data_IF_442023620252
#
_entry.id   IF_442023620252
#
_cell.length_a   1.000
_cell.length_b   1.000
_cell.length_c   1.000
_cell.angle_alpha   90.00
_cell.angle_beta   90.00
_cell.angle_gamma   90.00
#
_symmetry.space_group_name_H-M   'P 1'
#
loop_
_entity.id
_entity.type
_entity.pdbx_description
1 polymer ?
#
# COMPACT_ATOMS: atom_id res chain seq x y z
N UNK A 1 27.02 37.21 -29.77
CA UNK A 1 27.11 36.07 -29.27
C UNK A 1 27.40 35.67 -27.76
N UNK A 2 28.38 36.56 -27.02
CA UNK A 2 28.43 36.57 -25.50
C UNK A 2 27.26 37.11 -25.02
N UNK A 3 26.06 37.70 -24.73
CA UNK A 3 25.14 38.04 -24.30
C UNK A 3 24.18 37.38 -24.61
N UNK A 4 23.96 36.56 -25.74
CA UNK A 4 22.79 35.24 -25.75
C UNK A 4 23.20 34.07 -25.08
N UNK A 5 24.41 34.07 -24.60
CA UNK A 5 24.47 33.08 -23.67
C UNK A 5 24.74 33.19 -22.61
N UNK A 6 24.58 34.04 -22.22
CA UNK A 6 24.70 34.68 -20.93
C UNK A 6 22.58 35.38 -20.79
N UNK A 7 22.24 35.32 -21.18
CA UNK A 7 20.68 34.96 -21.33
C UNK A 7 19.83 33.52 -20.92
N UNK A 8 20.60 32.83 -22.03
CA UNK A 8 20.19 31.60 -21.86
C UNK A 8 20.42 30.83 -20.45
N UNK A 9 21.73 31.09 -20.02
CA UNK A 9 22.59 30.61 -18.75
C UNK A 9 21.26 31.20 -17.82
N UNK A 10 20.68 32.80 -17.84
CA UNK A 10 19.57 33.11 -16.70
C UNK A 10 18.70 32.19 -17.09
N UNK A 11 17.66 32.12 -18.38
CA UNK A 11 16.94 31.21 -18.59
C UNK A 11 16.48 29.95 -18.27
N UNK A 12 17.93 29.23 -18.21
CA UNK A 12 18.13 28.07 -17.36
C UNK A 12 18.27 28.03 -16.16
N UNK A 13 18.78 29.43 -15.57
CA UNK A 13 18.64 29.34 -13.83
C UNK A 13 17.31 29.75 -13.61
N UNK A 14 16.93 30.26 -14.13
CA UNK A 14 15.11 30.85 -13.56
C UNK A 14 14.19 29.33 -13.82
N UNK A 15 14.56 28.37 -14.91
CA UNK A 15 13.42 27.62 -15.10
C UNK A 15 13.76 26.00 -13.98
N UNK A 16 15.15 25.96 -13.72
CA UNK A 16 15.80 25.32 -12.56
C UNK A 16 15.16 25.80 -10.98
N UNK A 17 14.60 27.13 -11.12
CA UNK A 17 13.97 27.46 -9.41
C UNK A 17 12.48 27.14 -9.54
N UNK A 18 11.63 26.65 -10.03
CA UNK A 18 10.43 26.45 -10.48
C UNK A 18 9.99 24.38 -10.55
N UNK A 19 10.80 23.96 -10.19
CA UNK A 19 10.53 22.75 -9.76
C UNK A 19 10.90 22.02 -8.34
N UNK A 20 9.62 22.34 -7.96
CA UNK A 20 9.28 21.56 -6.70
C UNK A 20 9.32 20.39 -7.23
N UNK A 21 10.70 19.33 -6.24
CA UNK A 21 10.64 17.84 -6.88
C UNK A 21 9.72 17.30 -5.34
N UNK A 22 8.05 17.13 -5.36
CA UNK A 22 7.67 16.73 -4.62
C UNK A 22 8.09 15.39 -3.97
N UNK A 23 9.22 14.45 -3.43
CA UNK A 23 9.55 13.68 -3.10
C UNK A 23 8.08 12.62 -2.33
N UNK A 24 6.84 13.04 -1.58
CA UNK A 24 5.85 12.30 -1.68
C UNK A 24 4.54 13.09 -2.04
N UNK A 25 3.64 12.01 -2.11
CA UNK A 25 2.09 12.69 -1.66
C UNK A 25 1.27 12.14 -1.27
N UNK A 26 1.16 12.63 0.32
CA UNK A 26 0.41 11.70 1.21
C UNK A 26 -1.00 12.68 1.35
N UNK A 27 -2.09 11.45 1.30
CA UNK A 27 -3.67 11.86 1.52
C UNK A 27 -4.14 11.80 2.68
N UNK A 28 -4.18 10.41 3.03
CA UNK A 28 -4.95 10.43 4.02
C UNK A 28 -4.71 8.61 4.74
N UNK A 29 -4.93 8.73 6.34
CA UNK A 29 -4.96 7.59 6.72
C UNK A 29 -6.42 7.14 7.12
N UNK A 30 -7.27 6.16 6.49
CA UNK A 30 -8.07 5.36 6.96
C UNK A 30 -8.62 5.28 8.56
N UNK A 31 -9.29 5.07 9.39
CA UNK A 31 -9.92 4.98 10.60
C UNK A 31 -10.86 3.50 10.63
N UNK A 32 -10.69 2.80 12.22
CA UNK A 32 -12.07 2.45 12.73
C UNK A 32 -12.82 3.31 12.32
N UNK A 33 -14.33 2.86 13.19
CA UNK A 33 -15.39 3.50 14.01
C UNK A 33 -14.97 3.42 15.44
N UNK A 34 -14.93 4.67 16.17
CA UNK A 34 -14.66 4.74 17.41
C UNK A 34 -15.96 5.30 18.16
N UNK A 35 -16.06 5.02 19.47
CA UNK A 35 -17.02 5.13 19.95
C UNK A 35 -16.99 6.73 21.01
N UNK A 36 -17.73 7.76 20.60
CA UNK A 36 -16.87 8.85 21.36
C UNK A 36 -17.09 9.25 22.91
N UNK A 37 -17.85 8.42 23.50
CA UNK A 37 -17.94 8.23 24.78
C UNK A 37 -17.66 6.78 25.50
N UNK A 38 -17.27 6.36 26.51
CA UNK A 38 -17.60 5.16 27.19
C UNK A 38 -19.03 4.70 27.34
N UNK A 39 -18.79 3.15 27.16
CA UNK A 39 -19.52 2.08 26.84
C UNK A 39 -19.61 1.02 27.24
N UNK A 40 -20.67 0.11 26.84
CA UNK A 40 -20.19 -1.64 27.23
C UNK A 40 -20.72 -2.07 26.31
N UNK A 41 -20.66 -1.14 24.74
CA UNK A 41 -20.85 -2.14 23.16
C UNK A 41 -19.42 -2.83 23.00
N UNK A 42 -19.38 -4.38 23.05
CA UNK A 42 -17.85 -4.89 21.93
C UNK A 42 -18.21 -5.03 20.85
N UNK A 43 -17.27 -5.35 20.37
CA UNK A 43 -16.91 -5.99 18.94
C UNK A 43 -16.68 -7.19 19.05
N UNK A 44 -17.56 -7.52 18.44
CA UNK A 44 -17.63 -9.00 18.22
C UNK A 44 -17.06 -9.76 16.98
N UNK A 45 -17.16 -8.42 15.90
CA UNK A 45 -16.72 -9.04 14.33
C UNK A 45 -16.27 -8.02 14.14
N UNK A 46 -15.33 -8.24 13.30
CA UNK A 46 -14.40 -7.00 12.58
C UNK A 46 -14.39 -7.76 10.62
N UNK A 47 -14.70 -7.30 10.09
CA UNK A 47 -14.33 -7.41 8.58
C UNK A 47 -13.91 -6.50 7.49
N UNK A 48 -13.14 -6.33 7.58
CA UNK A 48 -11.93 -4.83 7.30
C UNK A 48 -11.87 -5.11 5.95
N UNK A 49 -12.39 -5.14 4.52
CA UNK A 49 -12.24 -5.76 3.07
C UNK A 49 -11.47 -4.17 2.14
N UNK A 50 -10.32 -4.33 2.43
CA UNK A 50 -9.38 -3.06 1.14
C UNK A 50 -9.56 -3.48 -0.22
N UNK A 51 -10.13 -3.17 -1.10
CA UNK A 51 -10.20 -3.21 -2.80
C UNK A 51 -9.51 -2.41 -3.65
N UNK A 52 -8.78 -3.08 -4.12
CA UNK A 52 -7.90 -1.87 -5.29
C UNK A 52 -8.56 -1.90 -6.66
N UNK A 53 -9.00 -0.47 -6.56
CA UNK A 53 -10.02 -0.14 -8.20
C UNK A 53 -9.44 0.79 -8.92
N UNK A 54 -9.82 0.58 -10.26
CA UNK A 54 -9.61 1.84 -11.06
C UNK A 54 -10.58 2.87 -10.48
N UNK A 55 -9.88 4.25 -10.44
CA UNK A 55 -10.49 5.69 -10.01
C UNK A 55 -10.84 6.26 -11.65
N UNK A 56 -12.11 6.16 -11.47
CA UNK A 56 -13.25 6.14 -12.87
C UNK A 56 -13.29 7.81 -13.24
N UNK A 57 -12.74 8.64 -12.34
CA UNK A 57 -12.37 9.86 -12.70
C UNK A 57 -10.98 10.51 -12.66
N UNK A 58 -10.32 9.74 -13.78
CA UNK A 58 -8.86 9.74 -13.81
C UNK A 58 -8.69 9.71 -15.44
N UNK A 59 -8.00 10.60 -15.70
CA UNK A 59 -7.46 10.39 -17.62
C UNK A 59 -6.48 10.13 -17.66
N UNK A 60 -5.93 8.95 -17.05
CA UNK A 60 -5.05 8.45 -17.17
C UNK A 60 -3.85 8.97 -16.44
N UNK A 61 -2.85 7.78 -15.91
CA UNK A 61 -1.37 8.23 -15.17
C UNK A 61 -1.29 7.50 -14.12
N UNK A 62 -0.39 7.64 -12.91
CA UNK A 62 -0.01 7.22 -11.37
C UNK A 62 -1.77 7.48 -10.59
N UNK A 63 -2.45 8.02 -10.89
CA UNK A 63 -3.50 8.73 -10.46
C UNK A 63 -4.98 7.77 -11.21
N UNK A 64 -4.55 6.85 -12.11
CA UNK A 64 -5.57 5.85 -12.31
C UNK A 64 -6.47 4.71 -11.30
N UNK A 65 -5.96 4.65 -10.08
CA UNK A 65 -6.34 3.70 -9.28
C UNK A 65 -6.85 4.36 -7.57
N UNK A 66 -7.43 3.89 -7.14
CA UNK A 66 -8.07 4.49 -5.88
C UNK A 66 -8.13 3.22 -4.64
N UNK A 67 -8.36 2.96 -3.37
CA UNK A 67 -8.79 1.76 -2.77
C UNK A 67 -10.63 2.03 -2.11
N UNK A 68 -11.10 0.86 -2.43
CA UNK A 68 -12.37 0.83 -1.79
C UNK A 68 -11.89 0.21 -0.53
N UNK A 69 -12.59 0.93 0.69
CA UNK A 69 -12.65 0.10 1.92
C UNK A 69 -14.32 0.21 2.39
N UNK A 70 -14.53 -1.40 2.55
CA UNK A 70 -15.65 -1.55 3.48
C UNK A 70 -15.50 -2.80 4.51
N UNK A 71 -16.20 -1.97 5.40
CA UNK A 71 -15.83 -2.63 7.08
C UNK A 71 -17.29 -3.03 7.18
N UNK A 72 -17.25 -4.37 7.97
CA UNK A 72 -18.59 -5.00 8.36
C UNK A 72 -18.39 -5.50 9.45
N UNK A 73 -18.90 -4.94 10.74
CA UNK A 73 -18.83 -5.25 12.26
C UNK A 73 -20.14 -5.71 12.97
N UNK A 74 -19.89 -6.79 13.88
CA UNK A 74 -20.94 -7.22 14.65
C UNK A 74 -20.60 -6.65 15.71
N UNK A 75 -21.38 -5.78 16.41
CA UNK A 75 -21.50 -5.47 17.97
C UNK A 75 -22.31 -5.81 18.88
N UNK A 76 -22.02 -6.22 19.69
CA UNK A 76 -23.17 -6.57 20.88
C UNK A 76 -23.21 -5.41 21.87
N UNK A 77 -24.62 -5.31 22.57
CA UNK A 77 -24.54 -4.19 23.53
C UNK A 77 -25.61 -5.43 24.59
N UNK A 78 -24.74 -5.44 25.72
CA UNK A 78 -25.51 -6.49 26.59
C UNK A 78 -26.40 -5.25 27.62
N UNK A 79 -26.81 -3.86 27.29
CA UNK A 79 -27.60 -3.51 27.91
C UNK A 79 -29.07 -2.79 27.49
N UNK A 80 -29.59 -2.44 27.75
CA UNK A 80 -31.02 -2.04 27.17
C UNK A 80 -30.62 -0.84 25.87
N UNK A 81 -31.61 -0.51 24.77
CA UNK A 81 -31.01 0.26 23.63
C UNK A 81 -30.35 1.30 24.33
N UNK A 82 -29.06 1.83 23.59
CA UNK A 82 -28.57 3.14 24.17
C UNK A 82 -28.05 3.54 22.65
N UNK A 83 -27.87 4.71 22.54
CA UNK A 83 -27.36 5.63 21.49
C UNK A 83 -25.78 6.30 21.80
N UNK A 84 -24.77 6.00 21.11
CA UNK A 84 -23.76 5.94 20.91
C UNK A 84 -23.65 7.02 20.27
N UNK A 85 -22.80 8.13 20.52
CA UNK A 85 -22.01 9.04 19.10
C UNK A 85 -20.57 8.41 18.86
N UNK A 86 -20.71 8.28 17.46
CA UNK A 86 -19.60 7.79 16.83
C UNK A 86 -19.21 8.53 15.83
N UNK A 87 -17.49 8.39 15.60
CA UNK A 87 -16.59 8.98 14.85
C UNK A 87 -15.79 7.87 14.11
N UNK A 88 -15.74 8.26 12.81
CA UNK A 88 -14.81 8.46 12.00
C UNK A 88 -13.42 9.60 11.78
N UNK A 89 -12.23 9.07 11.43
CA UNK A 89 -11.47 10.46 11.38
C UNK A 89 -10.75 10.03 10.28
N UNK A 90 -10.00 10.93 9.57
CA UNK A 90 -9.17 11.07 8.45
C UNK A 90 -7.90 12.24 8.72
N UNK A 91 -6.86 11.39 8.90
CA UNK A 91 -5.37 12.34 8.91
C UNK A 91 -5.52 13.22 7.66
N UNK A 92 -5.31 14.63 7.95
CA UNK A 92 -4.94 15.71 6.65
C UNK A 92 -4.33 15.28 5.86
N UNK A 93 -4.20 16.12 4.39
CA UNK A 93 -2.79 15.44 3.48
C UNK A 93 -1.76 16.16 3.46
N UNK A 94 -0.93 16.28 3.12
CA UNK A 94 0.34 16.85 3.25
C UNK A 94 0.43 17.36 2.23
N UNK A 95 -0.05 18.01 1.04
CA UNK A 95 -0.55 18.68 0.14
C UNK A 95 -0.93 19.42 0.04
N UNK A 96 -1.02 20.76 1.02
CA UNK A 96 -1.99 21.73 0.91
C UNK A 96 -1.29 22.96 0.47
N UNK A 97 -1.54 23.44 -0.72
CA UNK A 97 -1.09 24.40 -1.43
C UNK A 97 -1.35 25.95 -0.92
N UNK A 98 -0.77 26.94 -0.85
CA UNK A 98 -1.42 28.45 -0.50
C UNK A 98 -2.52 28.09 -1.34
N UNK A 99 -3.40 28.10 -2.46
CA UNK A 99 -4.02 28.04 -3.12
C UNK A 99 -5.90 27.06 -2.64
N UNK A 100 -5.06 26.16 -1.81
CA UNK A 100 -5.78 25.14 -1.59
C UNK A 100 -7.14 25.35 -0.29
N UNK A 101 -7.98 25.34 -0.48
CA UNK A 101 -9.48 25.63 0.44
C UNK A 101 -9.31 24.26 1.46
N UNK A 102 -9.58 24.75 2.33
CA UNK A 102 -9.59 24.22 3.42
C UNK A 102 -11.21 23.61 3.61
N UNK A 103 -11.91 22.91 3.78
CA UNK A 103 -13.45 22.29 4.07
C UNK A 103 -13.65 21.11 4.77
N UNK A 104 -14.54 21.24 5.64
CA UNK A 104 -15.10 20.12 6.79
C UNK A 104 -14.93 18.69 5.85
N UNK A 105 -15.51 18.29 4.98
CA UNK A 105 -15.15 17.15 4.15
C UNK A 105 -13.56 17.04 3.32
N UNK A 106 -13.68 15.85 3.80
CA UNK A 106 -11.71 15.42 3.27
C UNK A 106 -12.00 15.06 1.70
N UNK A 107 -10.81 15.93 1.04
CA UNK A 107 -10.62 16.00 -0.30
C UNK A 107 -10.55 14.92 -0.91
N UNK A 108 -9.68 13.73 -0.21
CA UNK A 108 -9.81 12.84 -0.99
C UNK A 108 -10.56 11.46 -0.61
N UNK A 109 -11.55 11.99 -0.13
CA UNK A 109 -12.33 10.52 0.61
C UNK A 109 -13.72 10.73 -0.07
N UNK A 110 -14.19 9.79 -0.77
CA UNK A 110 -15.57 10.04 -1.42
C UNK A 110 -16.48 9.04 -0.74
N UNK A 111 -17.93 9.12 -0.92
CA UNK A 111 -18.94 7.94 -0.88
C UNK A 111 -18.79 7.52 0.42
N UNK A 112 -18.52 8.42 2.06
CA UNK A 112 -18.59 7.70 2.67
C UNK A 112 -20.28 7.35 3.44
N UNK A 113 -20.43 6.30 3.73
CA UNK A 113 -21.97 5.85 3.94
C UNK A 113 -21.19 4.77 5.63
N UNK A 114 -22.55 4.68 6.31
CA UNK A 114 -22.56 3.81 7.17
C UNK A 114 -24.22 3.35 7.00
N UNK A 115 -24.27 1.93 7.53
CA UNK A 115 -25.25 1.51 7.28
C UNK A 115 -25.72 0.66 8.85
N UNK A 116 -26.14 1.01 9.83
CA UNK A 116 -26.60 0.50 10.74
C UNK A 116 -28.20 -0.47 11.21
N UNK A 117 -27.71 -1.79 11.34
CA UNK A 117 -28.87 -2.76 11.31
C UNK A 117 -30.28 -2.70 10.10
N UNK A 118 -29.30 -2.48 8.89
CA UNK A 118 -30.26 -1.87 7.32
C UNK A 118 -30.59 -0.24 7.36
N UNK A 119 -30.70 0.12 8.27
CA UNK A 119 -30.77 1.66 8.02
C UNK A 119 -29.82 2.65 7.35
N UNK A 120 -30.04 3.40 6.30
CA UNK A 120 -28.74 4.16 6.17
C UNK A 120 -28.66 5.41 7.53
N UNK A 121 -27.48 5.93 8.11
CA UNK A 121 -27.17 6.76 8.90
C UNK A 121 -26.73 8.32 8.04
N UNK A 122 -27.18 9.32 8.28
CA UNK A 122 -26.87 10.74 8.22
C UNK A 122 -25.57 11.04 9.14
N UNK A 123 -24.64 11.98 8.66
CA UNK A 123 -23.60 12.22 9.46
C UNK A 123 -23.35 13.75 9.32
N UNK A 124 -22.25 13.80 10.08
CA UNK A 124 -22.08 15.65 10.10
C UNK A 124 -20.63 15.22 10.19
N UNK A 125 -20.02 16.71 9.58
CA UNK A 125 -18.29 16.82 9.35
C UNK A 125 -17.86 17.81 10.42
N UNK A 126 -16.92 17.46 10.73
CA UNK A 126 -15.72 18.68 11.43
C UNK A 126 -14.23 18.75 11.20
N UNK A 127 -13.59 19.49 11.93
CA UNK A 127 -12.11 19.77 11.72
C UNK A 127 -11.86 19.71 12.74
N UNK A 128 -10.66 19.16 13.33
CA UNK A 128 -10.34 18.52 14.88
C UNK A 128 -8.79 18.52 14.81
N UNK A 129 -8.37 19.32 15.70
CA UNK A 129 -6.88 19.79 16.20
C UNK A 129 -5.90 18.74 16.83
N UNK A 130 -6.48 17.91 17.06
CA UNK A 130 -5.40 16.75 17.77
C UNK A 130 -6.69 15.77 17.66
N UNK A 131 -5.71 14.28 17.27
CA UNK A 131 -6.04 13.17 17.05
C UNK A 131 -7.03 13.19 18.35
N UNK A 132 -8.59 12.49 17.98
CA UNK A 132 -9.44 12.58 18.69
C UNK A 132 -9.52 12.63 20.23
N UNK A 133 -9.25 13.46 20.76
CA UNK A 133 -8.92 13.53 22.44
C UNK A 133 -10.61 14.22 22.32
N UNK A 134 -11.08 13.37 22.92
CA UNK A 134 -12.80 14.02 23.58
C UNK A 134 -12.53 14.03 24.64
N UNK A 135 -12.97 15.69 24.48
CA UNK A 135 -12.68 16.28 25.81
C UNK A 135 -14.43 16.20 26.36
N UNK A 136 -14.28 15.65 27.07
CA UNK A 136 -15.69 14.95 27.68
C UNK A 136 -16.63 14.94 26.35
N UNK A 137 -16.93 13.92 25.59
CA UNK A 137 -17.73 13.43 24.69
C UNK A 137 -18.84 14.90 23.48
N UNK A 138 -17.51 15.71 23.75
CA UNK A 138 -17.78 16.46 22.88
C UNK A 138 -17.33 16.56 21.18
N UNK A 139 -17.10 16.95 20.02
CA UNK A 139 -16.19 17.23 19.21
C UNK A 139 -16.03 18.81 19.64
N UNK A 140 -14.80 19.10 19.56
CA UNK A 140 -14.11 20.39 19.55
C UNK A 140 -13.25 20.78 18.57
N UNK A 141 -14.44 20.91 17.40
CA UNK A 141 -14.05 21.94 16.27
C UNK A 141 -12.86 22.68 15.97
N UNK A 142 -12.19 23.10 14.91
CA UNK A 142 -11.14 24.51 14.42
C UNK A 142 -12.08 24.74 13.39
N UNK A 143 -12.58 26.03 13.23
CA UNK A 143 -12.63 26.80 11.45
C UNK A 143 -10.97 26.11 10.76
N UNK A 144 -11.96 26.18 9.39
CA UNK A 144 -10.94 26.24 8.12
C UNK A 144 -9.73 27.42 8.15
N UNK A 145 -10.24 28.20 8.45
CA UNK A 145 -8.50 29.37 8.80
C UNK A 145 -7.98 29.29 9.96
N UNK A 146 -8.18 28.30 10.64
CA UNK A 146 -7.31 27.77 11.89
C UNK A 146 -6.79 26.34 11.60
N UNK A 147 -7.20 25.70 10.59
CA UNK A 147 -6.56 24.84 10.46
C UNK A 147 -5.33 25.23 8.97
N UNK A 148 -5.85 25.33 8.33
CA UNK A 148 -5.02 26.45 7.68
C UNK A 148 -4.01 26.96 8.45
N UNK A 149 -3.74 27.72 9.43
CA UNK A 149 -2.89 28.65 9.89
C UNK A 149 -1.98 27.34 10.60
N UNK A 150 -2.67 26.55 11.00
CA UNK A 150 -2.06 25.38 11.67
C UNK A 150 -1.06 24.59 10.82
N UNK A 151 -1.63 24.14 9.79
CA UNK A 151 -1.14 23.50 8.53
C UNK A 151 0.68 24.52 7.80
N UNK A 152 0.35 25.54 7.73
CA UNK A 152 1.49 26.67 7.48
C UNK A 152 2.62 26.54 8.87
N UNK A 153 2.18 26.60 10.04
CA UNK A 153 3.14 26.67 10.98
C UNK A 153 3.59 25.50 11.46
N UNK A 154 3.44 24.43 10.71
CA UNK A 154 3.62 23.02 11.36
C UNK A 154 5.17 23.05 10.24
N UNK A 155 4.61 24.01 8.76
CA UNK A 155 5.62 23.30 7.25
C UNK A 155 5.35 22.04 6.86
N UNK A 156 6.10 21.73 5.77
CA UNK A 156 6.27 20.69 4.89
C UNK A 156 6.59 19.82 5.60
N UNK A 157 6.08 18.64 5.76
CA UNK A 157 6.88 16.96 6.58
C UNK A 157 6.48 17.28 8.02
N UNK A 158 6.39 17.86 8.27
CA UNK A 158 5.78 18.31 10.22
C UNK A 158 5.38 17.52 10.88
N UNK A 159 4.29 16.53 9.88
CA UNK A 159 3.08 15.64 11.09
C UNK A 159 1.61 16.08 10.11
N UNK A 160 0.10 15.64 11.01
CA UNK A 160 -0.81 16.20 10.28
C UNK A 160 -1.26 16.93 11.16
N UNK A 161 -1.44 18.43 10.50
CA UNK A 161 -1.95 19.70 11.37
C UNK A 161 -3.04 19.48 12.23
N UNK A 162 -4.07 18.96 11.28
CA UNK A 162 -4.87 18.65 11.84
C UNK A 162 -5.61 17.59 11.01
N UNK A 163 -7.32 16.72 11.09
CA UNK A 163 -7.91 15.96 10.94
C UNK A 163 -9.09 16.42 10.59
N UNK A 164 -9.98 15.81 9.77
CA UNK A 164 -11.21 15.21 9.14
C UNK A 164 -12.07 14.38 10.30
N UNK A 165 -13.20 14.90 10.46
CA UNK A 165 -14.30 13.88 11.68
C UNK A 165 -15.39 13.75 10.63
N UNK A 166 -15.94 12.67 10.76
CA UNK A 166 -17.44 12.52 9.68
C UNK A 166 -17.98 11.94 11.66
N UNK A 167 -19.25 12.19 11.80
CA UNK A 167 -19.69 11.70 12.99
C UNK A 167 -21.18 11.80 12.93
N UNK A 168 -21.99 10.84 13.82
CA UNK A 168 -23.06 10.35 13.54
C UNK A 168 -23.57 9.57 14.57
N UNK A 169 -24.56 9.88 15.37
CA UNK A 169 -25.50 9.14 16.57
C UNK A 169 -25.62 7.69 15.51
N UNK A 170 -25.70 6.72 16.65
CA UNK A 170 -25.93 4.96 16.30
C UNK A 170 -26.63 4.52 17.52
N UNK A 171 -27.97 4.23 17.33
CA UNK A 171 -28.78 3.27 18.46
C UNK A 171 -28.53 2.17 18.01
N UNK A 172 -27.94 1.29 18.76
CA UNK A 172 -27.64 -0.33 19.05
C UNK A 172 -28.87 -0.76 20.03
N UNK A 173 -29.57 -1.42 19.69
CA UNK A 173 -30.80 -2.47 20.78
C UNK A 173 -30.03 -3.58 21.22
N UNK A 174 -30.98 -3.81 22.13
CA UNK A 174 -29.95 -5.32 22.66
C UNK A 174 -29.58 -6.00 22.11
N UNK A 175 -28.71 -7.08 22.37
CA UNK A 175 -28.28 -8.05 21.64
C UNK A 175 -27.31 -7.30 20.53
N UNK A 176 -26.82 -8.29 19.60
CA UNK A 176 -26.65 -8.05 17.99
C UNK A 176 -26.99 -7.34 17.23
N UNK A 177 -25.64 -6.43 16.84
CA UNK A 177 -26.25 -4.95 15.63
C UNK A 177 -25.21 -5.45 14.51
N UNK A 178 -25.48 -4.98 13.85
CA UNK A 178 -24.72 -4.75 12.48
C UNK A 178 -24.52 -3.98 11.54
N UNK A 179 -22.98 -3.79 11.87
CA UNK A 179 -22.96 -1.98 11.18
C UNK A 179 -21.71 -2.46 9.78
N UNK A 180 -22.35 -1.22 9.06
CA UNK A 180 -21.49 -1.42 7.81
C UNK A 180 -20.94 -0.27 7.14
N UNK A 181 -19.44 0.53 7.24
CA UNK A 181 -19.40 1.25 6.77
C UNK A 181 -18.34 1.06 5.30
N UNK A 182 -18.68 2.44 4.72
CA UNK A 182 -17.55 2.21 3.19
C UNK A 182 -17.12 3.64 2.84
N UNK A 183 -16.31 4.12 1.99
CA UNK A 183 -15.34 5.00 1.74
C UNK A 183 -14.91 4.44 0.81
N UNK A 184 -14.62 5.39 -0.36
CA UNK A 184 -13.68 5.11 -1.53
C UNK A 184 -11.97 6.30 -0.97
N UNK A 185 -10.83 5.88 -1.30
CA UNK A 185 -9.98 7.32 -1.40
C UNK A 185 -8.84 7.03 -2.15
N UNK A 186 -8.28 7.89 -2.55
CA UNK A 186 -6.99 8.13 -3.49
C UNK A 186 -6.15 7.98 -2.63
N UNK A 187 -4.81 7.35 -2.92
CA UNK A 187 -3.26 6.85 -2.42
C UNK A 187 -2.35 7.50 -2.58
N UNK A 188 -1.89 7.60 -1.48
CA UNK A 188 -0.60 8.61 -1.16
C UNK A 188 0.79 7.95 -2.11
N UNK A 189 1.44 8.48 -2.49
CA UNK A 189 2.62 8.05 -3.71
C UNK A 189 3.59 8.80 -3.29
N UNK A 190 4.89 7.58 -3.33
CA UNK A 190 6.09 8.34 -2.96
C UNK A 190 6.96 8.06 -4.29
N UNK A 191 8.28 8.97 -4.60
CA UNK A 191 8.87 8.38 -5.30
C UNK A 191 9.39 6.49 -5.42
N UNK A 192 9.46 6.15 -4.14
CA UNK A 192 9.58 4.62 -4.07
C UNK A 192 8.12 3.84 -4.29
N UNK A 193 7.08 4.52 -3.56
CA UNK A 193 5.91 3.77 -3.58
C UNK A 193 4.93 4.36 -4.44
N UNK A 194 4.24 2.82 -4.79
CA UNK A 194 3.33 3.33 -6.07
C UNK A 194 2.17 3.85 -5.22
N UNK A 195 1.39 2.97 -3.96
CA UNK A 195 0.13 3.40 -3.67
C UNK A 195 0.48 2.79 -1.87
N UNK A 196 -0.23 3.56 -1.15
CA UNK A 196 0.05 3.37 0.18
C UNK A 196 -1.04 3.18 0.61
N UNK A 197 -1.70 2.64 1.90
CA UNK A 197 -2.74 3.07 3.05
C UNK A 197 -2.46 2.63 4.08
N UNK A 198 -3.01 3.97 4.80
CA UNK A 198 -3.07 3.27 6.25
C UNK A 198 -4.12 3.35 6.71
N UNK A 199 -4.23 2.29 7.80
CA UNK A 199 -5.88 2.52 8.22
C UNK A 199 -5.50 1.89 10.05
N UNK A 200 -5.91 3.15 10.77
CA UNK A 200 -5.89 2.53 12.52
C UNK A 200 -6.66 1.60 13.23
N UNK A 201 -6.14 0.64 13.39
CA UNK A 201 -6.65 -0.50 14.13
C UNK A 201 -6.66 -0.33 15.83
N UNK A 202 -5.70 0.06 16.39
CA UNK A 202 -5.97 0.23 17.72
C UNK A 202 -6.81 0.75 18.37
N UNK A 203 -7.46 2.08 17.65
CA UNK A 203 -8.74 2.79 18.31
C UNK A 203 -9.75 1.49 18.30
N UNK A 204 -10.40 -0.14 18.48
CA UNK A 204 -10.57 -0.84 18.57
C UNK A 204 -10.59 -0.99 19.85
N UNK A 205 -9.04 -1.03 20.86
CA UNK A 205 -9.41 -0.85 22.28
C UNK A 205 -10.50 -0.27 22.86
N UNK A 206 -10.67 0.94 22.28
CA UNK A 206 -11.72 1.87 22.87
C UNK A 206 -13.18 0.90 23.55
N UNK A 207 -13.63 0.04 22.75
CA UNK A 207 -14.63 -0.58 23.32
C UNK A 207 -14.88 -1.20 24.30
N UNK A 208 -16.11 -2.19 24.77
CA UNK A 208 -15.97 -2.30 26.03
C UNK A 208 -14.90 -3.84 26.06
N UNK A 209 -15.24 -4.18 25.64
CA UNK A 209 -13.99 -5.88 25.11
C UNK A 209 -12.67 -5.66 25.28
N UNK A 210 -12.21 -4.61 24.67
CA UNK A 210 -10.53 -3.54 24.60
C UNK A 210 -10.00 -4.70 23.62
N UNK A 211 -10.81 -5.32 22.20
CA UNK A 211 -10.32 -6.05 21.12
C UNK A 211 -11.40 -6.34 20.53
N UNK A 212 -11.15 -7.04 19.11
CA UNK A 212 -12.07 -7.64 18.45
C UNK A 212 -12.31 -9.03 18.37
N UNK A 213 -13.27 -9.64 19.01
CA UNK A 213 -13.21 -11.10 19.36
C UNK A 213 -13.01 -11.76 17.65
N UNK A 214 -13.20 -11.25 16.70
CA UNK A 214 -12.67 -12.12 15.21
C UNK A 214 -12.48 -11.23 14.30
N UNK A 215 -11.58 -10.86 14.05
CA UNK A 215 -11.02 -10.14 13.17
C UNK A 215 -10.80 -10.82 11.77
N UNK A 216 -10.97 -10.50 10.58
CA UNK A 216 -10.64 -10.44 9.43
C UNK A 216 -10.39 -9.40 8.53
N UNK A 217 -8.77 -9.11 8.38
CA UNK A 217 -8.86 -8.32 6.73
C UNK A 217 -8.53 -9.05 5.30
N UNK A 218 -9.19 -8.49 4.66
CA UNK A 218 -9.21 -9.23 3.10
C UNK A 218 -8.23 -7.93 2.71
N UNK A 219 -7.28 -8.32 1.65
CA UNK A 219 -6.77 -7.17 0.79
C UNK A 219 -7.06 -7.49 -0.93
N UNK A 220 -7.77 -7.02 -1.61
CA UNK A 220 -8.34 -7.40 -3.00
C UNK A 220 -7.26 -6.68 -4.11
N UNK A 221 -6.17 -6.92 -4.77
CA UNK A 221 -5.59 -6.35 -5.91
C UNK A 221 -6.45 -6.39 -7.42
N UNK A 222 -5.75 -5.75 -8.11
CA UNK A 222 -6.16 -5.49 -9.40
C UNK A 222 -5.51 -6.59 -10.74
N UNK A 223 -4.28 -7.06 -10.07
CA UNK A 223 -3.60 -8.34 -10.46
C UNK A 223 -2.76 -8.73 -9.46
N UNK A 224 -1.97 -10.39 -9.48
CA UNK A 224 -1.03 -10.44 -8.93
C UNK A 224 0.42 -9.22 -8.30
N UNK A 225 0.70 -9.30 -7.61
CA UNK A 225 1.78 -8.54 -7.62
C UNK A 225 2.59 -8.59 -5.83
N UNK A 226 3.68 -7.83 -5.30
CA UNK A 226 4.27 -7.11 -4.11
C UNK A 226 3.32 -6.57 -3.39
N UNK A 227 3.32 -6.95 -1.86
CA UNK A 227 2.55 -6.18 -1.62
C UNK A 227 3.39 -5.55 -0.01
N UNK A 228 3.74 -4.49 0.55
CA UNK A 228 4.26 -4.82 2.50
C UNK A 228 3.36 -4.06 3.19
N UNK A 229 3.67 -5.39 4.07
CA UNK A 229 2.60 -4.95 5.66
C UNK A 229 3.64 -4.57 6.54
N UNK A 230 3.33 -3.45 6.88
CA UNK A 230 4.22 -3.60 8.68
C UNK A 230 3.97 -4.06 9.46
N UNK A 231 4.80 -5.31 10.05
CA UNK A 231 4.40 -5.92 11.18
C UNK A 231 4.66 -5.56 12.65
N UNK A 232 3.08 -4.58 12.91
CA UNK A 232 2.41 -3.39 13.74
C UNK A 232 1.64 -4.80 14.63
N UNK A 233 1.07 -5.61 14.05
CA UNK A 233 -0.20 -5.94 14.90
C UNK A 233 0.06 -7.54 14.95
N UNK A 234 1.03 -8.16 13.92
CA UNK A 234 1.70 -9.43 13.45
C UNK A 234 2.84 -9.25 13.62
N UNK A 235 3.43 -10.52 13.97
CA UNK A 235 4.45 -11.37 14.15
C UNK A 235 5.04 -11.95 12.74
N UNK A 236 4.64 -13.11 11.99
CA UNK A 236 4.70 -13.37 11.11
C UNK A 236 3.44 -13.82 10.05
N UNK A 237 3.82 -14.75 9.41
CA UNK A 237 2.99 -15.11 8.18
C UNK A 237 1.90 -16.33 8.57
N UNK A 238 2.57 -16.50 9.50
CA UNK A 238 1.02 -17.92 10.22
C UNK A 238 -0.38 -17.83 10.36
N UNK A 239 -1.14 -16.13 10.09
CA UNK A 239 -1.96 -16.25 10.32
C UNK A 239 -2.44 -15.20 9.10
N UNK A 240 -1.67 -15.38 8.00
CA UNK A 240 -1.89 -14.72 6.58
C UNK A 240 -2.10 -16.02 5.65
N UNK A 241 -3.01 -15.64 4.65
CA UNK A 241 -3.38 -16.65 3.90
C UNK A 241 -3.33 -16.24 2.73
N UNK A 242 -3.75 -16.92 0.96
CA UNK A 242 -3.80 -16.18 0.12
C UNK A 242 -4.74 -17.13 -0.97
N UNK A 243 -5.76 -16.53 -2.31
CA UNK A 243 -6.11 -17.07 -2.93
C UNK A 243 -5.30 -18.03 -4.36
N UNK A 244 -3.85 -17.75 -3.98
CA UNK A 244 -2.69 -18.29 -4.81
C UNK A 244 -1.57 -19.07 -3.73
N UNK A 245 -0.98 -19.18 -4.61
CA UNK A 245 0.72 -19.61 -3.88
C UNK A 245 1.12 -18.15 -2.91
N UNK A 246 1.23 -18.45 -1.79
CA UNK A 246 1.96 -17.19 -1.03
C UNK A 246 3.22 -17.06 -0.35
N UNK A 247 4.46 -16.31 -0.83
CA UNK A 247 5.90 -16.43 -0.39
C UNK A 247 5.88 -15.01 0.40
N UNK A 248 6.39 -15.43 1.38
CA UNK A 248 6.67 -13.88 2.41
C UNK A 248 7.61 -14.35 3.08
N UNK A 249 8.47 -12.48 2.98
CA UNK A 249 9.65 -12.59 3.50
C UNK A 249 9.61 -10.99 4.42
N UNK A 250 10.47 -11.40 5.30
CA UNK A 250 10.63 -10.02 6.33
C UNK A 250 11.80 -8.87 5.54
N UNK A 251 11.33 -7.84 6.12
CA UNK A 251 11.80 -6.87 5.06
C UNK A 251 12.06 -5.71 6.39
N UNK A 252 12.77 -4.40 5.75
CA UNK A 252 13.15 -3.33 6.42
C UNK A 252 12.90 -1.82 5.62
N UNK A 253 12.11 -1.17 6.09
CA UNK A 253 12.17 0.43 5.32
C UNK A 253 12.37 1.18 5.97
N UNK A 254 13.56 1.89 5.61
CA UNK A 254 14.04 2.71 7.35
C UNK A 254 13.95 2.11 8.41
N UNK A 255 13.04 2.46 9.73
CA UNK A 255 13.42 2.08 11.07
C UNK A 255 12.22 0.94 10.72
N UNK A 256 11.15 0.65 9.65
CA UNK A 256 9.83 -0.27 9.93
C UNK A 256 10.10 -1.53 9.44
N UNK A 257 9.67 -2.08 10.60
CA UNK A 257 9.70 -3.53 10.22
C UNK A 257 8.42 -4.17 9.12
N UNK A 258 8.77 -4.27 7.96
CA UNK A 258 7.59 -5.09 7.18
C UNK A 258 7.81 -6.42 6.99
N UNK A 259 7.10 -7.07 6.43
CA UNK A 259 6.89 -7.97 5.63
C UNK A 259 6.49 -7.71 4.36
N UNK A 260 7.33 -8.76 3.05
CA UNK A 260 6.76 -8.68 1.69
C UNK A 260 5.86 -9.78 1.33
N UNK A 261 4.99 -10.18 0.64
CA UNK A 261 4.02 -11.25 0.77
C UNK A 261 3.98 -10.80 -0.86
N UNK A 262 4.69 -12.04 -1.86
CA UNK A 262 3.91 -12.46 -3.18
C UNK A 262 3.84 -13.15 -3.40
N UNK A 263 1.76 -13.38 -3.57
CA UNK A 263 0.94 -13.98 -4.16
C UNK A 263 1.00 -14.01 -5.48
N UNK A 264 1.12 -15.69 -6.00
CA UNK A 264 0.42 -15.52 -7.36
C UNK A 264 -0.90 -15.20 -7.23
N UNK A 265 -1.92 -15.08 -6.21
CA UNK A 265 -3.48 -14.96 -5.93
C UNK A 265 -3.55 -13.45 -6.52
N UNK A 266 -4.90 -12.72 -6.45
CA UNK A 266 -5.25 -11.59 -5.97
C UNK A 266 -5.92 -10.88 -4.51
N UNK A 267 -5.94 -12.22 -4.02
CA UNK A 267 -6.57 -12.00 -2.62
C UNK A 267 -5.47 -12.30 -1.33
N UNK A 268 -5.26 -11.06 -0.38
CA UNK A 268 -4.77 -11.29 0.82
C UNK A 268 -5.37 -11.46 1.52
N UNK A 269 -5.30 -12.48 2.88
CA UNK A 269 -6.26 -12.67 3.87
C UNK A 269 -5.77 -12.41 5.35
N UNK A 270 -6.20 -11.60 6.12
CA UNK A 270 -5.26 -12.20 7.76
C UNK A 270 -6.64 -12.59 8.64
N UNK A 271 -6.22 -13.19 9.50
CA UNK A 271 -7.55 -13.94 10.34
C UNK A 271 -7.26 -14.00 11.97
N UNK A 272 -7.79 -13.48 13.02
CA UNK A 272 -7.15 -13.76 14.03
C UNK A 272 -8.23 -13.51 15.29
N UNK A 273 -8.58 -14.47 16.11
CA UNK A 273 -9.46 -14.31 17.14
C UNK A 273 -9.09 -14.28 17.80
N UNK A 274 -9.45 -12.87 18.80
CA UNK A 274 -9.13 -12.37 20.56
C UNK A 274 -8.29 -11.28 20.05
N UNK A 275 -8.45 -10.64 18.79
CA UNK A 275 -7.79 -9.46 17.87
C UNK A 275 -7.15 -8.52 19.12
N UNK A 276 -5.99 -8.16 19.60
CA UNK A 276 -5.74 -7.03 19.84
C UNK A 276 -4.29 -5.86 19.20
N UNK A 277 -5.22 -5.51 18.81
CA UNK A 277 -4.08 -4.44 17.71
C UNK A 277 -2.87 -3.38 18.82
N UNK A 278 -2.09 -4.02 18.23
CA UNK A 278 -0.78 -2.79 19.13
C UNK A 278 -0.25 -1.72 18.38
N UNK A 279 -1.09 -2.16 17.17
CA UNK A 279 -0.43 -0.85 15.83
C UNK A 279 -1.34 -0.95 14.93
N UNK A 280 -1.04 -0.42 13.80
CA UNK A 280 -1.81 0.37 12.68
C UNK A 280 -1.63 -0.72 11.42
N UNK A 281 -2.72 -0.78 10.58
CA UNK A 281 -2.52 -1.12 9.20
C UNK A 281 -1.39 -0.06 8.55
N UNK A 282 -0.33 -0.31 7.90
CA UNK A 282 0.48 0.25 6.82
C UNK A 282 1.11 -0.87 5.89
N UNK A 283 -0.08 -0.61 4.30
CA UNK A 283 0.20 -1.33 3.04
C UNK A 283 0.82 -0.67 2.56
N UNK A 284 1.73 -1.23 1.66
CA UNK A 284 2.45 -0.44 0.40
C UNK A 284 2.94 -1.28 -0.61
N UNK A 285 2.45 -0.75 -1.82
CA UNK A 285 2.67 -1.13 -3.17
C UNK A 285 4.01 -0.69 -3.80
N UNK A 286 5.10 -1.36 -3.85
CA UNK A 286 6.45 -0.87 -4.43
C UNK A 286 6.24 -0.42 -5.81
N UNK A 287 6.81 0.74 -6.18
CA UNK A 287 6.67 0.90 -7.68
C UNK A 287 7.59 -0.24 -8.07
N UNK A 288 7.93 -0.73 -9.45
CA UNK A 288 8.28 -1.70 -9.93
C UNK A 288 10.26 -1.36 -9.92
N UNK A 289 10.29 0.07 -10.20
CA UNK A 289 11.78 0.27 -10.80
C UNK A 289 12.13 0.93 -9.29
N UNK A 290 11.92 0.53 -8.32
CA UNK A 290 12.20 0.87 -7.13
C UNK A 290 12.37 -0.47 -6.06
N UNK A 291 12.04 -1.62 -6.87
CA UNK A 291 12.00 -3.26 -6.51
C UNK A 291 13.56 -3.54 -5.51
N UNK A 292 14.27 -2.80 -5.95
CA UNK A 292 15.93 -2.94 -5.95
C UNK A 292 16.33 -2.01 -5.05
N UNK A 293 15.98 -0.54 -4.62
CA UNK A 293 15.83 0.02 -3.25
C UNK A 293 15.14 -0.72 -2.09
N UNK A 294 14.56 -1.91 -2.15
CA UNK A 294 14.12 -2.24 -1.54
C UNK A 294 14.30 -4.16 -1.38
N UNK A 295 15.37 -4.19 -1.28
CA UNK A 295 17.04 -5.01 -0.74
C UNK A 295 16.99 -5.16 0.46
N UNK A 296 17.01 -5.87 1.24
CA UNK A 296 18.33 -5.71 2.55
C UNK A 296 19.47 -5.25 2.06
N UNK A 297 19.84 -4.33 2.55
CA UNK A 297 21.41 -3.88 2.53
C UNK A 297 22.24 -5.02 2.69
N UNK A 298 23.01 -5.55 1.67
CA UNK A 298 24.42 -5.92 1.59
C UNK A 298 25.59 -5.17 1.03
N UNK A 299 25.70 -4.37 2.55
CA UNK A 299 27.03 -3.27 2.14
C UNK A 299 27.18 -2.50 1.47
N UNK A 300 28.07 -1.11 1.70
CA UNK A 300 27.88 -0.42 1.25
C UNK A 300 28.37 0.52 -0.16
N UNK A 301 27.22 1.24 -0.74
CA UNK A 301 27.88 2.70 -1.45
C UNK A 301 28.41 2.51 -2.67
N UNK A 302 27.34 1.83 -4.26
CA UNK A 302 27.99 2.13 -5.66
C UNK A 302 26.53 3.11 -6.13
N UNK A 303 26.83 4.14 -5.83
CA UNK A 303 26.11 5.32 -6.82
C UNK A 303 26.48 4.44 -8.49
N UNK A 304 25.88 3.98 -9.08
CA UNK A 304 25.33 4.03 -10.87
C UNK A 304 24.77 3.29 -11.14
N UNK A 305 23.70 3.61 -12.08
CA UNK A 305 23.10 2.80 -13.04
C UNK A 305 22.94 1.44 -13.85
N UNK A 306 23.71 0.56 -12.91
CA UNK A 306 24.49 -0.60 -13.72
C UNK A 306 23.82 -1.80 -13.05
N UNK A 307 22.40 -2.11 -14.18
CA UNK A 307 21.72 -3.53 -13.66
C UNK A 307 23.08 -4.65 -13.53
N UNK A 308 23.12 -5.07 -11.67
CA UNK A 308 23.75 -6.15 -11.80
C UNK A 308 23.18 -7.38 -12.66
N UNK A 309 24.20 -7.85 -13.76
CA UNK A 309 23.59 -8.74 -14.55
C UNK A 309 23.42 -10.21 -14.18
N UNK A 310 23.38 -10.59 -13.17
CA UNK A 310 23.26 -12.00 -12.79
C UNK A 310 22.11 -11.78 -11.22
N UNK A 311 22.50 -11.13 -9.99
CA UNK A 311 21.24 -11.17 -9.65
C UNK A 311 20.08 -10.22 -9.59
N UNK A 312 20.21 -9.37 -10.86
CA UNK A 312 18.97 -8.23 -10.74
C UNK A 312 18.57 -8.99 -11.96
N UNK A 313 19.13 -9.54 -13.15
CA UNK A 313 17.71 -9.90 -14.49
C UNK A 313 16.67 -10.86 -14.12
N UNK A 314 17.66 -11.95 -12.92
CA UNK A 314 16.97 -12.92 -13.03
C UNK A 314 15.61 -12.69 -11.66
N UNK A 315 15.87 -11.32 -10.99
CA UNK A 315 14.45 -10.94 -10.08
C UNK A 315 14.11 -10.16 -11.11
N UNK A 316 14.08 -9.35 -11.69
CA UNK A 316 13.47 -8.31 -12.69
C UNK A 316 13.17 -8.80 -13.95
N UNK A 317 12.90 -10.19 -14.67
CA UNK A 317 12.86 -10.90 -15.90
C UNK A 317 11.38 -10.23 -16.35
N UNK A 318 10.08 -10.54 -15.85
CA UNK A 318 9.07 -9.99 -16.22
C UNK A 318 8.98 -8.23 -16.89
N UNK A 319 9.85 -7.89 -16.02
CA UNK A 319 9.85 -5.87 -16.49
C UNK A 319 10.85 -5.81 -17.81
N UNK A 320 12.22 -6.63 -17.08
CA UNK A 320 13.24 -6.68 -18.25
C UNK A 320 12.42 -7.04 -19.83
N UNK A 321 11.67 -8.34 -20.24
CA UNK A 321 10.53 -8.74 -21.17
C UNK A 321 9.79 -7.82 -21.20
N UNK A 322 9.10 -6.84 -20.42
CA UNK A 322 8.03 -5.86 -21.17
C UNK A 322 8.93 -5.18 -21.71
N UNK A 323 10.05 -3.99 -21.21
CA UNK A 323 10.60 -3.07 -22.02
C UNK A 323 11.41 -3.46 -23.01
N UNK A 324 11.97 -4.82 -23.51
CA UNK A 324 12.54 -5.55 -24.54
C UNK A 324 12.21 -4.57 -25.85
N UNK A 325 10.85 -4.33 -26.11
CA UNK A 325 10.41 -3.72 -27.32
C UNK A 325 11.05 -2.30 -27.28
N UNK A 326 11.26 -1.85 -26.50
CA UNK A 326 12.07 -0.45 -26.29
C UNK A 326 12.94 0.37 -26.22
N UNK A 327 13.84 -0.79 -25.14
CA UNK A 327 15.16 -0.59 -24.81
C UNK A 327 15.99 -2.19 -24.72
N UNK A 328 15.79 -2.42 -26.18
CA UNK A 328 16.11 -3.69 -26.00
C UNK A 328 17.60 -3.69 -26.22
N UNK A 329 18.73 -2.88 -26.81
CA UNK A 329 20.10 -2.43 -27.05
C UNK A 329 20.28 -2.24 -25.32
N UNK A 330 20.02 -1.64 -24.47
CA UNK A 330 20.10 -1.60 -23.06
C UNK A 330 19.87 -3.04 -22.28
N UNK A 331 18.93 -3.53 -22.45
CA UNK A 331 18.64 -4.68 -22.02
C UNK A 331 19.57 -5.87 -22.45
N UNK A 332 20.06 -5.41 -23.24
CA UNK A 332 21.05 -7.03 -23.68
C UNK A 332 22.50 -6.41 -23.03
N UNK A 333 23.36 -5.06 -23.45
CA UNK A 333 24.09 -4.38 -23.20
C UNK A 333 24.55 -4.55 -22.06
N UNK A 334 23.26 -4.62 -20.93
CA UNK A 334 23.61 -4.34 -19.56
C UNK A 334 24.63 -5.48 -19.35
N UNK A 335 24.61 -6.62 -19.79
CA UNK A 335 25.29 -8.23 -19.56
C UNK A 335 26.02 -8.53 -20.55
N UNK A 336 26.31 -7.76 -21.44
CA UNK A 336 27.03 -7.68 -22.46
C UNK A 336 28.45 -8.98 -22.09
N UNK A 337 29.29 -8.74 -20.74
CA UNK A 337 30.59 -9.20 -20.27
C UNK A 337 29.86 -10.62 -19.66
N UNK A 338 28.66 -10.94 -19.67
CA UNK A 338 27.74 -12.02 -18.75
C UNK A 338 28.99 -13.64 -18.89
N UNK A 339 29.47 -14.31 -18.00
CA UNK A 339 30.47 -15.55 -18.13
C UNK A 339 29.33 -16.52 -18.70
N UNK A 340 30.19 -17.72 -19.26
CA UNK A 340 29.52 -18.45 -19.79
C UNK A 340 28.33 -19.43 -18.74
N UNK A 341 28.47 -19.38 -17.33
CA UNK A 341 27.82 -19.86 -16.66
C UNK A 341 26.14 -19.30 -16.21
N UNK A 342 27.02 -18.05 -16.03
CA UNK A 342 25.32 -16.49 -16.09
C UNK A 342 24.80 -16.38 -17.51
N UNK A 343 24.99 -16.55 -18.77
CA UNK A 343 24.52 -16.56 -19.58
C UNK A 343 23.36 -18.09 -19.86
N UNK A 344 23.76 -19.15 -19.17
CA UNK A 344 23.21 -20.31 -19.14
C UNK A 344 22.13 -19.95 -18.18
N UNK A 345 21.96 -19.06 -17.05
CA UNK A 345 20.98 -18.73 -16.34
C UNK A 345 20.13 -17.86 -17.08
N UNK A 346 20.87 -16.36 -17.45
CA UNK A 346 20.29 -15.94 -18.27
C UNK A 346 18.96 -16.67 -19.33
N UNK A 347 19.61 -17.30 -20.03
CA UNK A 347 18.69 -18.10 -21.18
C UNK A 347 17.65 -19.05 -20.65
N UNK A 348 17.77 -19.68 -19.55
CA UNK A 348 16.84 -20.32 -18.68
C UNK A 348 15.75 -19.60 -17.84
N UNK A 349 15.69 -18.37 -18.07
CA UNK A 349 14.85 -17.77 -16.83
C UNK A 349 13.53 -17.72 -17.51
N UNK A 350 12.81 -17.82 -18.57
CA UNK A 350 11.37 -17.94 -18.77
C UNK A 350 11.03 -19.52 -18.57
N UNK A 351 11.90 -20.48 -19.05
CA UNK A 351 11.70 -21.86 -17.92
C UNK A 351 11.59 -22.03 -16.66
N UNK A 352 12.40 -21.44 -15.85
CA UNK A 352 12.55 -21.27 -14.64
C UNK A 352 11.63 -20.44 -13.81
N UNK A 353 10.77 -19.71 -14.50
CA UNK A 353 9.59 -19.26 -13.98
C UNK A 353 8.45 -19.79 -13.94
N UNK A 354 8.49 -21.01 -14.80
CA UNK A 354 7.45 -22.19 -15.14
C UNK A 354 7.70 -23.20 -14.05
N UNK A 355 8.66 -23.30 -13.16
CA UNK A 355 9.16 -24.28 -12.20
C UNK A 355 9.86 -25.41 -13.16
N UNK A 356 10.58 -25.09 -14.35
CA UNK A 356 11.56 -26.30 -14.74
C UNK A 356 12.79 -26.88 -13.72
N UNK A 357 12.58 -28.32 -13.47
CA UNK A 357 13.86 -28.67 -12.79
C UNK A 357 14.93 -29.17 -13.92
N UNK A 358 16.22 -28.15 -13.85
CA UNK A 358 17.17 -28.20 -14.43
C UNK A 358 17.89 -29.58 -13.71
N UNK A 359 18.59 -30.20 -15.64
CA UNK A 359 19.58 -31.38 -15.21
C UNK A 359 20.96 -30.66 -14.81
N UNK A 360 21.23 -29.40 -15.15
CA UNK A 360 22.67 -28.98 -14.71
C UNK A 360 22.65 -28.51 -13.19
N UNK A 361 22.77 -28.94 -12.46
CA UNK A 361 22.98 -29.06 -11.08
C UNK A 361 23.41 -27.23 -10.35
N UNK A 362 24.60 -26.61 -10.94
CA UNK A 362 24.87 -25.35 -10.70
C UNK A 362 23.45 -24.69 -10.96
N UNK A 363 22.80 -24.77 -12.31
CA UNK A 363 21.75 -24.01 -12.88
C UNK A 363 21.28 -24.30 -11.64
N UNK A 364 20.65 -25.27 -10.95
CA UNK A 364 19.26 -25.84 -10.51
C UNK A 364 19.56 -24.89 -8.96
N UNK A 365 20.35 -25.68 -8.51
CA UNK A 365 21.09 -24.44 -7.41
C UNK A 365 21.41 -23.12 -7.25
N UNK A 366 21.49 -22.61 -8.33
CA UNK A 366 21.85 -20.82 -8.06
C UNK A 366 20.16 -20.61 -8.05
N UNK A 367 19.11 -20.94 -9.07
CA UNK A 367 17.55 -20.52 -8.59
C UNK A 367 16.79 -20.90 -7.64
N UNK A 368 17.29 -22.40 -6.74
CA UNK A 368 17.13 -22.61 -5.45
C UNK A 368 17.54 -21.52 -4.50
N UNK A 369 18.92 -21.06 -4.43
CA UNK A 369 19.18 -20.76 -3.27
C UNK A 369 19.01 -19.38 -3.93
N UNK A 370 19.31 -18.90 -4.53
CA UNK A 370 19.71 -17.33 -4.91
C UNK A 370 17.66 -16.86 -5.63
N UNK A 371 17.13 -17.44 -6.22
CA UNK A 371 15.78 -16.75 -6.44
C UNK A 371 14.74 -17.40 -5.71
N UNK A 372 14.02 -16.36 -4.45
CA UNK A 372 12.90 -16.34 -3.63
C UNK A 372 11.92 -17.18 -4.33
N UNK A 373 11.28 -16.52 -5.31
CA UNK A 373 10.57 -17.06 -6.66
C UNK A 373 10.28 -18.41 -7.22
N UNK A 374 11.92 -18.94 -7.61
CA UNK A 374 11.63 -20.21 -8.12
C UNK A 374 11.43 -21.49 -7.42
N UNK A 375 10.32 -22.40 -7.44
CA UNK A 375 9.84 -23.32 -7.64
C UNK A 375 9.95 -24.60 -8.45
N UNK A 376 10.51 -25.70 -7.82
CA UNK A 376 10.49 -26.80 -8.53
C UNK A 376 9.54 -27.17 -8.79
N UNK A 377 8.92 -27.64 -10.31
CA UNK A 377 7.47 -28.35 -10.84
C UNK A 377 8.22 -29.41 -11.75
N UNK A 378 8.27 -30.78 -11.05
CA UNK A 378 8.19 -31.96 -11.47
C UNK A 378 7.72 -32.38 -12.59
N UNK A 379 5.86 -31.50 -12.83
CA UNK A 379 5.37 -32.00 -14.01
C UNK A 379 5.83 -30.71 -15.77
N UNK A 380 6.42 -30.11 -15.18
CA UNK A 380 6.68 -29.26 -16.20
C UNK A 380 7.63 -29.89 -17.53
N UNK A 381 7.21 -29.37 -18.73
CA UNK A 381 8.13 -29.64 -19.59
C UNK A 381 8.26 -28.56 -20.48
N UNK A 382 9.62 -28.21 -20.44
CA UNK A 382 9.93 -26.92 -21.67
C UNK A 382 9.48 -27.18 -22.92
N UNK A 383 8.71 -26.24 -23.54
CA UNK A 383 8.08 -26.01 -24.93
C UNK A 383 8.38 -24.60 -25.71
N UNK A 384 9.21 -24.58 -26.52
CA UNK A 384 9.59 -23.07 -26.99
C UNK A 384 8.06 -22.46 -27.83
N UNK A 385 7.32 -23.35 -28.50
CA UNK A 385 6.54 -22.41 -28.65
C UNK A 385 5.13 -22.42 -28.30
N UNK A 386 5.28 -22.61 -26.50
CA UNK A 386 4.56 -21.66 -25.64
C UNK A 386 5.22 -20.41 -25.15
N UNK A 387 5.99 -19.75 -25.23
CA UNK A 387 6.97 -18.62 -24.87
C UNK A 387 6.25 -17.73 -25.74
N UNK A 388 6.15 -16.75 -25.24
CA UNK A 388 6.05 -15.17 -25.88
C UNK A 388 7.16 -15.46 -26.99
N UNK A 389 6.54 -14.05 -27.61
CA UNK A 389 7.64 -13.52 -28.81
C UNK A 389 9.16 -12.68 -28.31
N UNK A 390 8.72 -12.34 -27.35
CA UNK A 390 9.89 -11.34 -26.36
C UNK A 390 10.90 -12.73 -25.54
N UNK A 391 10.09 -13.69 -24.80
CA UNK A 391 10.45 -14.80 -23.91
C UNK A 391 11.74 -15.39 -25.24
N UNK A 392 10.85 -15.40 -26.63
CA UNK A 392 11.57 -17.14 -27.22
C UNK A 392 12.64 -15.55 -28.19
N UNK A 393 13.06 -14.08 -27.91
CA UNK A 393 14.04 -13.34 -28.32
C UNK A 393 14.86 -13.41 -27.42
N UNK A 394 14.31 -13.50 -26.07
CA UNK A 394 15.51 -13.55 -25.17
C UNK A 394 16.39 -14.82 -25.27
N UNK A 395 15.33 -15.98 -24.94
CA UNK A 395 16.21 -17.47 -25.06
C UNK A 395 17.21 -17.49 -26.40
N UNK A 396 17.12 -16.67 -27.74
CA UNK A 396 17.45 -16.61 -28.71
C UNK A 396 18.86 -15.95 -28.29
N UNK A 397 18.81 -14.86 -27.87
CA UNK A 397 20.23 -13.86 -27.81
C UNK A 397 21.04 -14.42 -26.78
N UNK A 398 20.53 -15.18 -25.45
CA UNK A 398 21.41 -15.64 -24.74
C UNK A 398 21.93 -17.35 -24.72
N UNK A 399 21.92 -17.90 -26.25
CA UNK A 399 21.70 -19.12 -26.84
C UNK A 399 23.31 -19.39 -26.59
#
# INVERSE_FOLDING_TARGET
MKIIGNVLLLLACCFAAVVSANDAVYYMHGNQLIPLQQNDISVRKEILTITEQKNKQSSGGIYDREFLVDVDYIFYNPTQETTVLMGFEASAPSLLDDEYQVETMHPFLDDFSVVLNGEKLSYKTALVADPLHLARGKITSITPQQAKKRATMIGEGGGTPYRYAYYFNATFKPGENRLRHRYRFAFGADVMLQNELGYLLTPANRWANKQIDDFTLNIHLLSPKNVFIERTFFDDAKHWSSDGRLVTAPYQYYENKMMQFNSEGTTLTFKQKAFHPKGELFLAIPRPQYMDAFKPSIGPDTNSGTIYCFSGVASHFDELLSDLGYYKNEVFNACVNATPFERKVLRNLPFAKRGYVFRDKKVQRYYQDNQPWYAPNPDYRPDMSKLTNQEAEWVRHWR
#
